data_IF_744909162411
#
_entry.id   IF_744909162411
#
_cell.length_a   1.000
_cell.length_b   1.000
_cell.length_c   1.000
_cell.angle_alpha   90.00
_cell.angle_beta   90.00
_cell.angle_gamma   90.00
#
_symmetry.space_group_name_H-M   'P 1'
#
loop_
_entity.id
_entity.type
_entity.pdbx_description
1 polymer ?
#
# COMPACT_ATOMS: atom_id res chain seq x y z
N UNK A 1 -16.52 -32.00 25.40
CA UNK A 1 -15.67 -30.40 25.04
C UNK A 1 -16.23 -29.45 26.32
N UNK A 2 -14.68 -29.31 27.52
CA UNK A 2 -14.74 -28.71 28.70
C UNK A 2 -15.12 -26.97 28.00
N UNK A 3 -16.59 -26.30 28.31
CA UNK A 3 -16.48 -24.65 28.08
C UNK A 3 -15.59 -23.97 27.93
N UNK A 4 -13.99 -24.44 28.92
CA UNK A 4 -12.90 -23.67 28.72
C UNK A 4 -12.24 -24.17 27.48
N UNK A 5 -12.13 -25.52 27.36
CA UNK A 5 -11.44 -25.85 25.64
C UNK A 5 -11.98 -25.10 24.27
N UNK A 6 -13.26 -24.96 24.19
CA UNK A 6 -14.03 -24.23 23.36
C UNK A 6 -13.72 -22.81 23.73
N UNK A 7 -13.62 -21.93 24.79
CA UNK A 7 -12.98 -20.78 24.59
C UNK A 7 -11.65 -20.61 24.52
N UNK A 8 -10.70 -20.87 24.54
CA UNK A 8 -9.50 -20.96 24.24
C UNK A 8 -9.12 -21.58 22.80
N UNK A 9 -9.58 -22.53 22.25
CA UNK A 9 -10.14 -22.41 20.71
C UNK A 9 -10.78 -21.54 19.54
N UNK A 10 -11.33 -20.96 20.69
CA UNK A 10 -11.92 -19.48 20.22
C UNK A 10 -11.13 -18.20 20.19
N UNK A 11 -10.16 -18.62 21.05
CA UNK A 11 -8.91 -17.02 21.06
C UNK A 11 -8.03 -17.61 19.55
N UNK A 12 -7.59 -18.75 19.80
CA UNK A 12 -6.76 -19.25 18.70
C UNK A 12 -7.49 -19.05 16.90
N UNK A 13 -8.36 -19.43 17.19
CA UNK A 13 -9.03 -18.89 15.77
C UNK A 13 -8.77 -17.53 15.65
N UNK A 14 -9.09 -16.58 16.25
CA UNK A 14 -9.13 -15.11 15.98
C UNK A 14 -7.76 -14.61 16.08
N UNK A 15 -6.78 -14.81 16.65
CA UNK A 15 -5.48 -14.88 16.86
C UNK A 15 -4.86 -15.45 14.86
N UNK A 16 -5.16 -16.61 14.78
CA UNK A 16 -4.82 -16.47 13.34
C UNK A 16 -5.66 -15.63 12.18
N UNK A 17 -6.84 -15.83 12.69
CA UNK A 17 -7.41 -14.96 12.13
C UNK A 17 -6.98 -13.23 11.44
N UNK A 18 -6.37 -12.59 12.50
CA UNK A 18 -6.37 -11.72 12.58
C UNK A 18 -5.03 -11.43 12.32
N UNK A 19 -3.56 -12.73 12.13
CA UNK A 19 -2.49 -12.81 11.91
C UNK A 19 -2.41 -12.47 10.30
N UNK A 20 -3.18 -13.65 9.73
CA UNK A 20 -3.54 -14.01 8.32
C UNK A 20 -3.94 -12.53 7.44
N UNK A 21 -4.71 -11.79 8.33
CA UNK A 21 -5.03 -10.62 7.38
C UNK A 21 -4.11 -9.17 7.77
N UNK A 22 -3.23 -9.61 8.10
CA UNK A 22 -1.71 -8.51 8.78
C UNK A 22 -1.30 -8.81 7.86
N UNK A 23 -0.69 -9.93 7.58
CA UNK A 23 0.10 -10.49 6.48
C UNK A 23 -0.27 -9.98 5.22
N UNK A 24 -1.59 -10.58 4.70
CA UNK A 24 -2.35 -9.99 3.49
C UNK A 24 -2.17 -8.07 3.34
N UNK A 25 -2.38 -7.40 4.25
CA UNK A 25 -2.21 -5.97 3.86
C UNK A 25 -0.91 -5.94 4.05
N UNK A 26 0.52 -6.65 4.44
CA UNK A 26 1.76 -6.25 4.67
C UNK A 26 2.09 -6.80 2.67
N UNK A 27 1.52 -7.82 2.61
CA UNK A 27 1.74 -8.16 1.40
C UNK A 27 1.23 -7.09 0.14
N UNK A 28 0.06 -6.23 0.44
CA UNK A 28 -0.50 -5.82 -0.69
C UNK A 28 0.11 -4.18 -0.03
N UNK A 29 0.86 -4.03 0.89
CA UNK A 29 2.12 -2.65 0.80
C UNK A 29 3.31 -2.97 0.19
N UNK A 30 3.26 -4.08 -0.43
CA UNK A 30 4.76 -4.37 -1.17
C UNK A 30 5.61 -4.97 -0.48
N UNK A 31 5.18 -5.93 1.14
CA UNK A 31 6.23 -6.28 1.75
C UNK A 31 6.54 -7.83 1.25
N UNK A 32 8.20 -8.30 1.61
CA UNK A 32 8.40 -9.58 0.75
C UNK A 32 8.86 -10.39 1.94
N UNK A 33 8.68 -11.47 2.16
CA UNK A 33 9.30 -12.80 2.91
C UNK A 33 7.78 -13.71 3.19
N UNK A 34 8.22 -15.05 3.70
CA UNK A 34 7.06 -15.83 4.42
C UNK A 34 6.76 -15.93 5.63
N UNK A 35 7.31 -14.94 6.89
CA UNK A 35 7.25 -14.76 8.10
C UNK A 35 6.62 -13.32 8.62
N UNK A 36 6.30 -12.85 9.44
CA UNK A 36 6.11 -11.18 10.15
C UNK A 36 7.42 -10.67 10.30
N UNK A 37 7.77 -11.20 10.81
CA UNK A 37 9.28 -10.47 10.34
C UNK A 37 10.15 -10.14 9.48
N UNK A 38 10.59 -10.99 8.54
CA UNK A 38 10.58 -10.66 6.79
C UNK A 38 9.50 -9.43 6.01
N UNK A 39 7.68 -9.63 6.28
CA UNK A 39 7.69 -8.74 5.70
C UNK A 39 7.83 -7.56 6.59
N UNK A 40 7.80 -7.41 8.00
CA UNK A 40 8.15 -5.73 8.60
C UNK A 40 9.51 -5.48 8.26
N UNK A 41 10.45 -6.71 7.67
CA UNK A 41 11.68 -5.61 7.71
C UNK A 41 12.16 -5.23 6.39
N UNK A 42 11.06 -5.76 5.41
CA UNK A 42 10.69 -5.09 3.73
C UNK A 42 10.30 -4.05 3.53
N UNK A 43 9.58 -3.63 4.76
CA UNK A 43 8.92 -2.59 4.86
C UNK A 43 9.69 -1.36 5.98
N UNK A 44 10.85 -1.75 6.86
CA UNK A 44 11.49 -0.88 7.57
C UNK A 44 11.66 0.01 7.69
N UNK A 45 11.56 1.35 6.45
CA UNK A 45 12.11 2.19 6.57
C UNK A 45 10.37 3.29 5.91
N UNK A 46 9.26 2.41 5.77
CA UNK A 46 8.14 3.12 5.85
C UNK A 46 7.07 2.61 6.74
N UNK A 47 7.12 1.66 7.82
CA UNK A 47 6.64 1.19 8.88
C UNK A 47 6.82 1.90 9.74
N UNK A 48 6.18 2.88 10.35
CA UNK A 48 6.31 3.50 11.63
C UNK A 48 6.61 2.54 12.57
N UNK A 49 7.64 2.72 13.88
CA UNK A 49 8.12 1.77 15.27
C UNK A 49 6.81 1.27 16.23
N UNK A 50 6.12 2.14 16.17
CA UNK A 50 4.82 1.83 16.82
C UNK A 50 4.05 0.88 16.16
N UNK A 51 3.90 0.78 14.52
CA UNK A 51 3.40 -0.52 14.15
C UNK A 51 4.10 -1.61 14.35
N UNK A 52 5.50 -1.26 13.74
CA UNK A 52 6.27 -2.94 13.99
C UNK A 52 6.31 -3.17 15.07
N UNK A 53 6.32 -2.78 16.24
CA UNK A 53 6.32 -3.16 17.82
C UNK A 53 5.30 -4.40 18.22
N UNK A 54 4.10 -3.62 17.38
CA UNK A 54 2.60 -4.22 17.54
C UNK A 54 2.49 -5.19 16.83
N UNK A 55 3.49 -5.06 15.63
CA UNK A 55 3.45 -6.41 14.81
C UNK A 55 4.08 -7.59 15.12
N UNK A 56 5.06 -7.44 16.01
CA UNK A 56 5.99 -8.06 16.82
C UNK A 56 5.34 -8.94 17.84
N UNK A 57 5.00 -7.95 18.62
CA UNK A 57 4.08 -8.45 19.88
C UNK A 57 2.76 -9.33 19.49
N UNK A 58 1.92 -8.97 17.97
CA UNK A 58 1.51 -10.10 17.45
C UNK A 58 1.87 -11.31 17.06
N UNK A 59 2.95 -11.47 16.46
CA UNK A 59 3.57 -12.60 16.25
C UNK A 59 4.01 -13.61 17.38
N UNK A 60 4.94 -12.48 18.45
CA UNK A 60 5.19 -13.58 19.76
C UNK A 60 3.95 -13.85 20.39
N UNK A 61 2.69 -13.36 20.13
CA UNK A 61 1.61 -13.94 20.92
C UNK A 61 0.78 -15.25 20.43
N UNK A 62 1.00 -14.96 18.69
CA UNK A 62 0.50 -16.10 18.07
C UNK A 62 1.41 -17.69 17.56
N UNK A 63 2.73 -16.90 18.19
CA UNK A 63 3.51 -18.39 18.12
C UNK A 63 3.67 -18.74 19.82
N UNK A 64 3.18 -18.04 20.35
CA UNK A 64 2.92 -19.16 22.04
C UNK A 64 1.95 -19.70 21.66
N UNK A 65 0.30 -19.14 21.40
CA UNK A 65 -0.98 -19.89 22.15
C UNK A 65 -0.84 -20.75 20.40
N UNK A 66 -0.46 -20.95 18.76
CA UNK A 66 -0.16 -21.87 17.71
C UNK A 66 0.40 -23.15 18.17
N UNK A 67 1.61 -22.66 18.55
CA UNK A 67 3.07 -23.29 18.60
C UNK A 67 3.43 -24.11 20.24
N UNK A 68 2.94 -23.50 20.76
CA UNK A 68 3.73 -24.15 22.39
C UNK A 68 2.34 -24.66 22.90
N UNK A 69 1.15 -24.20 22.73
CA UNK A 69 -0.26 -24.58 23.41
C UNK A 69 -0.51 -23.93 24.67
N UNK A 70 0.20 -22.69 24.66
CA UNK A 70 -0.26 -21.38 25.44
C UNK A 70 -2.08 -21.27 25.70
N UNK A 71 -1.97 -21.23 26.66
CA UNK A 71 -3.48 -20.95 27.18
C UNK A 71 -3.45 -19.16 27.22
N UNK A 72 -4.58 -18.50 26.46
CA UNK A 72 -4.72 -16.90 26.40
C UNK A 72 -5.22 -16.36 27.43
N UNK A 73 -4.93 -15.38 27.80
CA UNK A 73 -5.91 -14.89 29.06
C UNK A 73 -6.72 -13.41 28.44
N UNK A 74 -7.81 -13.48 29.26
CA UNK A 74 -8.71 -12.20 28.53
C UNK A 74 -8.37 -10.87 27.99
N UNK A 75 -7.16 -10.94 28.96
CA UNK A 75 -6.16 -9.31 29.12
C UNK A 75 -5.01 -9.33 28.05
N UNK A 76 -4.69 -10.70 27.49
CA UNK A 76 -4.01 -10.71 26.35
C UNK A 76 -4.57 -10.79 24.99
N UNK A 77 -5.95 -11.14 24.85
CA UNK A 77 -6.59 -11.28 24.05
C UNK A 77 -7.21 -9.59 23.86
N UNK A 78 -7.75 -9.11 24.86
CA UNK A 78 -7.91 -8.04 24.32
C UNK A 78 -7.01 -6.48 23.92
N UNK A 79 -5.44 -6.71 24.54
CA UNK A 79 -4.31 -6.54 23.82
C UNK A 79 -4.30 -6.79 22.55
N UNK A 80 -4.10 -8.01 22.29
CA UNK A 80 -3.78 -8.40 20.74
C UNK A 80 -4.76 -7.93 19.69
N UNK A 81 -6.04 -7.33 20.13
CA UNK A 81 -7.23 -6.94 19.14
C UNK A 81 -7.03 -5.48 19.01
N UNK A 82 -6.62 -5.13 20.03
CA UNK A 82 -5.87 -3.24 20.20
C UNK A 82 -4.70 -3.06 19.29
N UNK A 83 -4.01 -3.95 19.48
CA UNK A 83 -2.85 -4.07 18.42
C UNK A 83 -3.08 -4.27 17.25
N UNK A 84 -3.97 -5.49 16.75
CA UNK A 84 -4.33 -5.61 15.33
C UNK A 84 -5.64 -4.41 14.76
N UNK A 85 -6.22 -3.75 15.34
CA UNK A 85 -6.85 -2.60 15.01
C UNK A 85 -5.68 -1.18 14.66
N UNK A 86 -5.37 -1.15 15.68
CA UNK A 86 -4.37 -0.06 15.09
C UNK A 86 -3.16 -0.60 14.06
N UNK A 87 -2.05 -1.46 13.86
CA UNK A 87 -2.02 -2.08 12.81
C UNK A 87 -2.93 -2.10 11.40
N UNK A 88 -3.63 -3.05 11.71
CA UNK A 88 -4.99 -2.52 10.24
C UNK A 88 -5.33 -0.84 9.71
N UNK A 89 -5.16 -0.39 11.01
CA UNK A 89 -5.91 1.23 10.54
C UNK A 89 -4.55 1.60 9.55
N UNK A 90 -3.59 1.31 10.19
CA UNK A 90 -2.10 2.15 9.54
C UNK A 90 -2.30 1.08 8.43
N UNK A 91 -1.96 -0.02 8.06
CA UNK A 91 -1.87 -0.45 6.86
C UNK A 91 -2.50 -0.26 5.76
N UNK A 92 -4.14 0.05 6.47
CA UNK A 92 -4.69 0.52 5.19
C UNK A 92 -4.66 2.11 4.49
N UNK A 93 -4.23 2.56 5.70
CA UNK A 93 -4.02 4.23 5.49
C UNK A 93 -2.78 4.11 4.53
N UNK A 94 -1.60 3.27 4.47
CA UNK A 94 -0.88 3.56 3.94
C UNK A 94 -1.05 2.94 2.01
N UNK A 95 -2.02 1.87 1.77
CA UNK A 95 -2.63 1.54 0.92
C UNK A 95 -3.50 2.61 0.21
N UNK A 96 -4.01 3.11 0.77
CA UNK A 96 -5.19 4.50 0.26
C UNK A 96 -3.90 6.15 -0.61
N UNK A 97 -3.08 6.02 0.62
CA UNK A 97 -2.18 7.07 0.24
C UNK A 97 -1.32 6.61 -0.96
N UNK A 98 -0.88 5.18 -1.27
CA UNK A 98 -0.03 4.56 -2.32
C UNK A 98 -1.31 5.07 -3.72
N UNK A 99 -2.61 4.56 -3.52
CA UNK A 99 -3.60 4.88 -4.65
C UNK A 99 -3.70 6.01 -5.29
N UNK A 100 -4.00 7.01 -4.04
CA UNK A 100 -3.78 8.38 -4.62
C UNK A 100 -2.38 9.10 -5.34
N UNK A 101 -1.48 8.57 -4.94
CA UNK A 101 -0.21 8.91 -5.43
C UNK A 101 0.24 8.04 -6.80
N UNK A 102 -1.09 7.09 -6.98
CA UNK A 102 -0.79 6.74 -8.31
C UNK A 102 -1.40 7.44 -9.02
N UNK A 103 -2.49 7.88 -8.80
CA UNK A 103 -3.41 8.30 -9.65
C UNK A 103 -3.05 9.63 -9.99
N UNK A 104 -2.44 10.59 -8.85
CA UNK A 104 -1.91 12.09 -9.41
C UNK A 104 -0.71 11.80 -10.10
N UNK A 105 0.30 10.99 -10.31
CA UNK A 105 1.08 10.72 -11.13
C UNK A 105 0.97 10.17 -12.89
N UNK A 106 -0.38 9.47 -12.58
CA UNK A 106 -1.05 9.41 -13.92
C UNK A 106 -1.35 10.60 -14.23
N UNK A 107 -2.28 11.58 -13.20
CA UNK A 107 -2.85 12.76 -13.72
C UNK A 107 -1.63 13.50 -14.53
N UNK A 108 -0.55 13.75 -13.55
CA UNK A 108 0.60 14.52 -14.43
C UNK A 108 1.04 14.24 -15.66
N UNK A 109 1.28 12.89 -15.62
CA UNK A 109 1.76 12.54 -17.32
C UNK A 109 0.54 12.55 -18.12
N UNK A 110 -0.66 12.59 -18.09
CA UNK A 110 -1.63 13.28 -19.30
C UNK A 110 -1.92 14.52 -18.98
N UNK A 111 -1.31 15.47 -17.96
CA UNK A 111 -1.36 16.41 -17.86
C UNK A 111 -0.07 17.35 -19.09
N UNK A 112 1.23 16.80 -18.58
CA UNK A 112 2.61 16.52 -19.59
C UNK A 112 2.47 16.36 -20.65
N UNK A 113 1.61 15.40 -21.22
CA UNK A 113 1.44 14.76 -22.72
C UNK A 113 0.72 15.62 -23.09
N UNK A 114 -0.66 15.95 -22.71
CA UNK A 114 -1.67 17.26 -23.48
C UNK A 114 -0.62 18.67 -23.35
N UNK A 115 0.58 19.01 -22.52
CA UNK A 115 1.14 20.16 -22.77
C UNK A 115 2.08 20.19 -23.78
N UNK A 116 2.82 19.21 -24.00
CA UNK A 116 3.77 18.73 -25.26
C UNK A 116 3.29 18.71 -26.47
N UNK A 117 2.28 18.38 -26.72
CA UNK A 117 1.48 17.97 -27.97
C UNK A 117 1.36 19.27 -28.62
N UNK A 118 0.47 20.36 -27.95
CA UNK A 118 0.07 22.01 -27.87
C UNK A 118 1.06 22.64 -28.67
N UNK A 119 2.29 22.19 -27.83
CA UNK A 119 3.55 23.59 -28.56
C UNK A 119 4.36 22.59 -29.96
N UNK A 120 4.09 21.10 -30.08
CA UNK A 120 3.94 20.81 -31.41
C UNK A 120 3.10 21.33 -32.54
N UNK A 121 1.58 21.75 -32.31
CA UNK A 121 0.54 21.71 -33.64
C UNK A 121 1.21 23.72 -33.89
N UNK A 122 1.49 24.56 -32.89
CA UNK A 122 1.73 26.13 -32.75
C UNK A 122 3.21 26.14 -33.91
N UNK A 123 4.33 25.22 -33.68
CA UNK A 123 5.36 25.51 -34.07
C UNK A 123 4.84 25.06 -35.82
N UNK A 124 4.14 24.11 -35.93
CA UNK A 124 3.91 23.59 -37.66
C UNK A 124 2.79 24.79 -38.46
N UNK A 125 2.01 25.51 -37.30
CA UNK A 125 1.28 26.18 -38.34
C UNK A 125 1.63 28.10 -38.77
N UNK A 126 2.84 28.30 -38.17
CA UNK A 126 3.38 29.30 -38.85
C UNK A 126 4.24 29.26 -39.55
N UNK A 127 4.96 28.08 -39.74
CA UNK A 127 5.73 27.65 -41.10
C UNK A 127 5.28 27.40 -42.55
N UNK A 128 4.08 27.11 -42.39
CA UNK A 128 3.30 26.79 -43.62
C UNK A 128 2.70 28.17 -43.99
N UNK A 129 2.14 28.93 -43.48
CA UNK A 129 1.94 30.57 -43.74
C UNK A 129 2.59 31.19 -44.36
N UNK A 130 3.96 31.23 -43.90
CA UNK A 130 5.52 32.02 -44.59
C UNK A 130 5.68 31.57 -45.86
N UNK A 131 5.25 30.08 -46.59
CA UNK A 131 6.33 29.36 -47.63
C UNK A 131 5.43 30.30 -48.86
N UNK A 132 3.55 30.66 -48.81
CA UNK A 132 2.79 30.86 -49.76
C UNK A 132 2.94 31.99 -49.96
N UNK A 133 3.62 33.17 -49.73
CA UNK A 133 3.65 34.10 -49.47
C UNK A 133 5.00 34.97 -50.48
N UNK A 134 5.92 33.95 -50.67
CA UNK A 134 7.52 34.25 -51.64
C UNK A 134 7.20 33.63 -52.53
N UNK A 135 6.35 33.02 -53.19
CA UNK A 135 5.88 32.15 -54.68
C UNK A 135 5.14 33.43 -55.63
N UNK A 136 4.44 34.12 -55.03
CA UNK A 136 3.58 35.41 -55.76
C UNK A 136 4.27 35.88 -56.34
N UNK A 137 5.33 36.84 -55.90
CA UNK A 137 6.04 37.60 -56.41
C UNK A 137 6.58 37.69 -57.59
N UNK A 138 7.28 36.69 -58.51
CA UNK A 138 8.00 36.58 -59.33
C UNK A 138 7.93 36.06 -60.42
N UNK A 139 6.57 35.67 -61.04
CA UNK A 139 5.87 35.55 -61.84
C UNK A 139 5.55 37.17 -62.95
N UNK A 140 5.94 37.91 -62.72
CA UNK A 140 5.57 39.22 -63.63
C UNK A 140 6.64 40.30 -63.56
N UNK A 141 7.70 40.06 -64.21
CA UNK A 141 8.41 40.55 -64.87
C UNK A 141 9.13 40.11 -66.22
#
# INVERSE_FOLDING_TARGET
MNDTEEAQARKMWVIITYATRVEDLLRKNGAKGSGFKELVESLSDVLESGIKRNIGRMAHLRNMVVHEGYVCSEREMAGYEAQFKSVTQALIAMLDARQQNTELVENLKVSMKAKSGIKKWLIGSLISGLVIAGVLIRVTQ
#
